data_IF_725821728720
#
_entry.id   IF_725821728720
#
_cell.length_a   1.000
_cell.length_b   1.000
_cell.length_c   1.000
_cell.angle_alpha   90.00
_cell.angle_beta   90.00
_cell.angle_gamma   90.00
#
_symmetry.space_group_name_H-M   'P 1'
#
loop_
_entity.id
_entity.type
_entity.pdbx_description
1 polymer ?
#
# COMPACT_ATOMS: atom_id res chain seq x y z
N UNK A 1 4.23 23.26 13.58
CA UNK A 1 2.85 23.21 14.00
C UNK A 1 1.69 23.42 12.61
N UNK A 2 1.74 24.12 11.83
CA UNK A 2 0.93 23.97 10.88
C UNK A 2 0.92 22.98 9.90
N UNK A 3 2.33 22.15 9.46
CA UNK A 3 2.75 21.20 8.58
C UNK A 3 1.83 19.83 8.45
N UNK A 4 2.17 19.49 10.52
CA UNK A 4 1.28 18.33 11.08
C UNK A 4 -0.39 18.45 10.11
N UNK A 5 -0.89 19.29 10.97
CA UNK A 5 -2.80 19.71 10.90
C UNK A 5 -2.96 19.46 9.48
N UNK A 6 -1.82 20.79 8.34
CA UNK A 6 -2.37 20.17 6.63
C UNK A 6 -2.23 18.60 6.41
N UNK A 7 -1.09 18.09 6.92
CA UNK A 7 -0.97 16.73 6.33
C UNK A 7 -2.50 15.67 6.81
N UNK A 8 -2.54 15.83 8.00
CA UNK A 8 -3.49 14.80 8.37
C UNK A 8 -5.10 15.57 7.93
N UNK A 9 -5.19 16.55 7.72
CA UNK A 9 -6.18 17.44 6.72
C UNK A 9 -6.29 16.57 5.49
N UNK A 10 -5.44 16.47 4.99
CA UNK A 10 -4.72 16.52 3.30
C UNK A 10 -4.97 14.59 3.47
N UNK A 11 -4.74 13.56 4.52
CA UNK A 11 -5.17 12.44 4.23
C UNK A 11 -5.99 12.20 4.51
N UNK A 12 -6.84 12.97 5.18
CA UNK A 12 -8.38 12.89 5.37
C UNK A 12 -9.23 13.26 4.03
N UNK A 13 -8.86 13.91 3.51
CA UNK A 13 -9.44 14.23 2.04
C UNK A 13 -9.02 13.05 1.35
N UNK A 14 -8.12 13.15 1.15
CA UNK A 14 -7.69 11.52 0.37
C UNK A 14 -8.76 10.23 0.52
N UNK A 15 -8.28 10.31 1.95
CA UNK A 15 -9.49 8.89 2.61
C UNK A 15 -11.25 9.00 1.93
N UNK A 16 -11.69 10.32 1.55
CA UNK A 16 -12.84 10.58 1.13
C UNK A 16 -12.75 10.48 -0.24
N UNK A 17 -11.72 10.84 -0.95
CA UNK A 17 -11.55 10.95 -2.37
C UNK A 17 -11.15 9.23 -2.79
N UNK A 18 -11.20 7.91 -1.78
CA UNK A 18 -10.20 6.91 -2.38
C UNK A 18 -9.05 7.11 -2.90
N UNK A 19 -8.48 8.12 -2.59
CA UNK A 19 -6.99 8.39 -2.95
C UNK A 19 -5.89 7.72 -2.03
N UNK A 20 -5.77 6.26 -1.84
CA UNK A 20 -5.27 5.87 -0.55
C UNK A 20 -3.63 5.81 -0.82
N UNK A 21 -2.94 6.23 -1.90
CA UNK A 21 -1.56 5.84 -2.19
C UNK A 21 -1.23 7.66 -1.55
N UNK A 22 -2.21 8.10 -2.08
CA UNK A 22 -1.45 9.78 -1.62
C UNK A 22 -2.09 9.71 -0.23
N UNK A 23 -2.75 9.33 0.23
CA UNK A 23 -3.30 9.11 1.86
C UNK A 23 -2.14 8.50 2.78
N UNK A 24 -1.24 7.05 2.02
CA UNK A 24 -0.07 6.81 2.66
C UNK A 24 1.10 7.94 2.37
N UNK A 25 0.92 8.80 1.56
CA UNK A 25 2.13 9.61 1.27
C UNK A 25 2.21 10.59 2.79
N UNK A 26 0.73 11.74 2.48
CA UNK A 26 1.13 12.50 3.51
C UNK A 26 1.09 11.67 4.92
N UNK A 27 0.41 10.67 5.36
CA UNK A 27 0.62 9.79 6.30
C UNK A 27 2.30 9.55 6.75
N UNK A 28 3.35 9.11 6.04
CA UNK A 28 4.70 8.96 6.13
C UNK A 28 5.29 10.10 6.35
N UNK A 29 4.61 11.47 6.05
CA UNK A 29 4.78 12.94 6.05
C UNK A 29 4.73 12.72 7.68
N UNK A 30 3.80 12.77 8.04
CA UNK A 30 3.25 12.68 9.83
C UNK A 30 4.50 11.71 10.88
N UNK A 31 4.61 10.57 10.05
CA UNK A 31 4.90 9.48 10.91
C UNK A 31 6.07 10.09 11.17
N UNK A 32 7.17 10.89 9.83
CA UNK A 32 7.98 11.20 10.09
C UNK A 32 8.91 12.42 10.92
N UNK A 33 7.80 12.77 11.41
CA UNK A 33 7.84 13.95 12.36
C UNK A 33 8.60 13.93 13.68
N UNK A 34 9.47 12.75 14.06
CA UNK A 34 10.10 12.78 15.59
C UNK A 34 9.08 13.11 16.40
N UNK A 35 7.89 12.68 16.33
CA UNK A 35 7.04 13.21 17.30
C UNK A 35 5.55 11.75 17.33
N UNK A 36 5.58 11.45 18.78
CA UNK A 36 4.87 10.61 18.70
C UNK A 36 3.07 10.83 17.96
N UNK A 37 2.38 9.34 16.93
CA UNK A 37 1.59 9.72 16.32
C UNK A 37 0.28 9.22 17.47
N UNK A 38 -0.83 10.49 17.52
CA UNK A 38 -1.93 10.08 18.16
C UNK A 38 -2.63 8.89 18.07
N UNK A 39 -3.55 8.42 18.23
CA UNK A 39 -4.56 7.00 18.05
C UNK A 39 -5.57 7.58 16.70
N UNK A 40 -5.68 8.87 16.49
CA UNK A 40 -6.41 9.17 15.44
C UNK A 40 -5.31 9.09 13.88
N UNK A 41 -4.25 9.30 13.89
CA UNK A 41 -3.16 9.40 12.88
C UNK A 41 -2.49 7.69 12.34
N UNK A 42 -2.31 7.10 13.70
CA UNK A 42 -2.06 5.96 13.48
C UNK A 42 -3.33 5.39 13.17
N UNK A 43 -4.63 5.24 13.03
CA UNK A 43 -5.40 4.59 12.42
C UNK A 43 -5.87 5.24 11.39
N UNK A 44 -5.89 6.44 10.78
CA UNK A 44 -5.44 6.90 9.36
C UNK A 44 -4.01 6.04 8.30
N UNK A 45 -3.28 5.90 8.62
CA UNK A 45 -1.97 5.29 8.60
C UNK A 45 -2.19 3.64 8.50
N UNK A 46 -2.67 2.91 8.84
CA UNK A 46 -3.58 1.55 9.27
C UNK A 46 -4.17 1.75 7.70
N UNK A 47 -5.62 2.87 7.99
CA UNK A 47 -6.36 2.79 6.61
C UNK A 47 -5.51 2.33 5.68
N UNK A 48 -4.93 3.55 5.16
CA UNK A 48 -4.15 4.50 4.36
C UNK A 48 -3.46 2.63 3.46
N UNK A 49 -2.24 2.25 4.45
CA UNK A 49 -2.14 1.40 3.82
C UNK A 49 -2.16 -0.16 3.36
N UNK A 50 -3.64 -0.28 4.69
CA UNK A 50 -4.57 -1.80 3.98
C UNK A 50 -5.47 -1.70 2.92
N UNK A 51 -5.62 -0.56 2.26
CA UNK A 51 -6.02 -0.17 1.33
C UNK A 51 -4.92 -0.22 0.24
N UNK A 52 -4.18 0.03 0.07
CA UNK A 52 -3.58 0.13 -0.96
C UNK A 52 -2.92 -1.07 -1.11
N UNK A 53 -2.08 -1.68 0.00
CA UNK A 53 -1.56 -3.36 0.32
C UNK A 53 -3.17 -4.06 -0.53
N UNK A 54 -4.34 -4.06 -0.14
CA UNK A 54 -5.35 -4.74 -0.40
C UNK A 54 -5.59 -4.99 -1.71
N UNK A 55 -5.86 -3.64 -2.54
CA UNK A 55 -5.91 -3.02 -3.75
C UNK A 55 -4.50 -4.04 -4.67
N UNK A 56 -3.80 -3.72 -4.49
CA UNK A 56 -2.11 -4.30 -5.11
C UNK A 56 -2.29 -5.93 -5.02
N UNK A 57 -2.61 -6.73 -3.88
CA UNK A 57 -2.82 -8.07 -3.67
C UNK A 57 -4.11 -8.04 -4.33
N UNK A 58 -5.44 -7.36 -5.02
CA UNK A 58 -6.32 -7.82 -5.87
C UNK A 58 -5.64 -8.30 -7.31
N UNK A 59 -5.00 -7.14 -7.75
CA UNK A 59 -4.07 -6.91 -9.05
C UNK A 59 -3.12 -8.17 -9.38
N UNK A 60 -2.46 -8.62 -8.33
CA UNK A 60 -2.01 -9.64 -8.28
C UNK A 60 -2.55 -10.82 -8.59
N UNK A 61 -3.79 -11.01 -8.19
CA UNK A 61 -4.29 -12.66 -8.04
C UNK A 61 -4.87 -12.42 -9.40
N UNK A 62 -5.44 -11.27 -10.10
CA UNK A 62 -6.32 -11.46 -11.25
C UNK A 62 -4.83 -11.44 -11.95
N UNK A 63 -3.09 -10.65 -11.99
CA UNK A 63 -2.63 -10.97 -13.16
C UNK A 63 -1.94 -12.71 -13.08
N UNK A 64 -1.88 -13.77 -12.05
CA UNK A 64 -1.69 -14.72 -11.64
C UNK A 64 -2.57 -15.30 -12.63
N UNK A 65 -4.26 -14.72 -12.22
CA UNK A 65 -5.43 -15.83 -12.88
C UNK A 65 -4.88 -15.82 -14.28
N UNK A 66 -4.76 -14.87 -14.77
CA UNK A 66 -4.87 -14.77 -16.22
C UNK A 66 -3.57 -15.15 -17.02
N UNK A 67 -2.32 -15.06 -16.26
CA UNK A 67 -0.82 -16.24 -16.41
C UNK A 67 -1.74 -17.53 -16.60
N UNK A 68 -2.35 -17.82 -15.89
CA UNK A 68 -2.43 -19.14 -16.09
C UNK A 68 -3.88 -19.75 -16.96
N UNK A 69 -4.33 -18.63 -17.05
CA UNK A 69 -5.24 -19.08 -18.60
C UNK A 69 -4.43 -19.02 -19.57
N UNK A 70 -3.76 -18.00 -20.02
CA UNK A 70 -3.14 -18.14 -21.04
C UNK A 70 -2.16 -19.33 -21.34
N UNK A 71 -1.33 -19.95 -20.10
CA UNK A 71 -0.76 -20.98 -19.93
C UNK A 71 -1.10 -21.86 -20.82
N UNK A 72 -2.69 -22.36 -20.11
CA UNK A 72 -3.45 -23.11 -20.62
C UNK A 72 -3.77 -23.62 -22.42
N UNK A 73 -3.52 -22.23 -23.13
CA UNK A 73 -4.03 -22.12 -24.20
C UNK A 73 -2.35 -22.19 -25.72
N UNK A 74 -1.71 -22.14 -24.95
CA UNK A 74 0.05 -22.29 -25.81
C UNK A 74 0.25 -21.10 -26.55
N UNK A 75 -0.21 -19.75 -25.65
CA UNK A 75 0.11 -18.26 -26.34
C UNK A 75 1.55 -18.30 -25.52
N UNK A 76 2.81 -18.53 -26.23
CA UNK A 76 4.04 -17.94 -25.79
C UNK A 76 4.87 -16.49 -25.76
N UNK A 77 3.88 -15.64 -26.47
CA UNK A 77 3.99 -14.36 -26.83
C UNK A 77 3.55 -13.53 -25.89
N UNK A 78 1.82 -13.72 -25.05
CA UNK A 78 1.12 -13.47 -24.81
C UNK A 78 1.57 -13.06 -23.09
N UNK A 79 1.98 -14.93 -22.87
CA UNK A 79 2.48 -15.45 -21.35
C UNK A 79 3.72 -14.81 -21.52
N UNK A 80 4.02 -14.33 -22.06
CA UNK A 80 5.89 -13.63 -21.37
C UNK A 80 5.65 -12.21 -20.77
N UNK A 81 4.81 -11.58 -21.96
CA UNK A 81 4.08 -9.98 -21.76
C UNK A 81 3.73 -10.30 -20.24
N UNK A 82 2.73 -11.15 -20.22
CA UNK A 82 2.22 -11.48 -18.79
C UNK A 82 2.74 -11.79 -17.60
N UNK A 83 4.21 -12.48 -17.96
CA UNK A 83 5.11 -12.63 -16.84
C UNK A 83 6.33 -11.57 -16.65
N UNK A 84 6.31 -10.76 -17.38
CA UNK A 84 7.19 -9.37 -17.31
C UNK A 84 6.02 -8.34 -16.59
N UNK A 85 4.80 -7.85 -17.05
CA UNK A 85 4.06 -7.57 -16.36
C UNK A 85 3.86 -7.54 -14.88
N UNK A 86 3.79 -8.84 -14.63
CA UNK A 86 3.80 -9.59 -13.57
C UNK A 86 4.80 -9.16 -12.15
N UNK A 87 6.23 -9.58 -12.95
CA UNK A 87 7.68 -9.01 -12.50
C UNK A 87 7.34 -7.47 -11.89
N UNK A 88 7.13 -6.53 -12.58
CA UNK A 88 7.21 -4.86 -12.37
C UNK A 88 5.88 -4.76 -11.00
N UNK A 89 4.70 -5.40 -11.01
CA UNK A 89 4.07 -5.61 -10.35
C UNK A 89 4.26 -6.05 -8.72
N UNK A 90 5.21 -7.00 -9.04
CA UNK A 90 5.77 -7.76 -7.73
C UNK A 90 6.72 -6.19 -7.19
N UNK A 91 7.70 -6.45 -7.82
CA UNK A 91 8.68 -5.28 -7.45
C UNK A 91 8.48 -3.98 -6.53
N UNK A 92 7.21 -3.10 -7.70
CA UNK A 92 6.33 -2.08 -6.78
C UNK A 92 5.45 -2.57 -5.41
N UNK A 93 5.39 -3.90 -5.19
CA UNK A 93 4.44 -4.02 -4.11
C UNK A 93 5.64 -4.44 -3.07
N UNK A 94 6.65 -5.09 -2.64
CA UNK A 94 8.27 -5.47 -2.30
C UNK A 94 8.25 -4.36 -1.73
N UNK A 95 8.49 -3.15 -2.51
CA UNK A 95 9.00 -1.88 -1.42
C UNK A 95 7.95 -1.24 -0.45
N UNK A 96 6.66 -1.70 -0.91
CA UNK A 96 5.74 -1.07 0.05
C UNK A 96 5.21 -1.71 0.97
N UNK A 97 5.57 -3.15 1.03
CA UNK A 97 5.12 -3.97 1.98
C UNK A 97 6.59 -4.42 2.78
N UNK A 98 7.51 -3.75 2.58
CA UNK A 98 8.19 -3.78 3.91
C UNK A 98 8.69 -2.74 4.93
N UNK A 99 7.65 -1.56 4.32
CA UNK A 99 7.27 -0.13 5.33
C UNK A 99 5.93 -0.71 6.78
N UNK A 100 5.50 -1.83 6.12
CA UNK A 100 4.45 -2.28 7.21
C UNK A 100 4.85 -2.91 7.97
N UNK A 101 5.52 -4.38 7.59
CA UNK A 101 5.59 -5.13 8.14
C UNK A 101 6.41 -4.47 9.83
N UNK A 102 7.73 -3.07 9.47
CA UNK A 102 8.09 -2.97 10.55
C UNK A 102 7.36 -1.81 11.58
N UNK A 103 5.98 -1.51 10.66
CA UNK A 103 5.21 -0.05 11.57
C UNK A 103 4.45 -0.76 12.80
N UNK A 104 3.73 -2.18 11.86
CA UNK A 104 3.00 -3.29 12.70
C UNK A 104 3.63 -3.65 13.86
N UNK A 105 4.98 -4.23 13.31
CA UNK A 105 5.21 -5.01 14.45
C UNK A 105 5.72 -4.17 15.82
N UNK A 106 5.85 -2.50 15.60
CA UNK A 106 6.09 -1.77 16.63
C UNK A 106 4.58 -1.30 17.47
N UNK A 107 3.69 -1.49 16.40
CA UNK A 107 2.26 -1.06 17.44
C UNK A 107 1.68 -2.19 17.80
N UNK A 108 2.49 -3.26 17.84
CA UNK A 108 1.93 -4.34 18.75
C UNK A 108 2.13 -4.81 20.06
N UNK A 109 3.10 -4.40 19.95
CA UNK A 109 4.23 -4.29 21.37
C UNK A 109 3.96 -3.56 22.11
N UNK A 110 3.41 -2.64 21.45
CA UNK A 110 2.72 -1.51 22.44
C UNK A 110 1.58 -1.69 23.24
N UNK A 111 1.17 -2.86 23.01
CA UNK A 111 -0.20 -3.77 23.12
C UNK A 111 -0.32 -4.83 24.23
N UNK A 112 0.74 -5.23 24.89
CA UNK A 112 1.42 -6.44 25.73
C UNK A 112 2.18 -5.74 26.84
#
# INVERSE_FOLDING_TARGET
MADREHLVYQAKLAEQAERYDEMVESMKNVAGMDVELTVEERNLLSVAYKNVIGARRASWRIISSLEQKEENKGGEDKLKMIREYRQTVSQRDSDSCHVFSVQHSRSLASRA
#
